data_IF_982948831297
#
_entry.id   IF_982948831297
#
_cell.length_a   1.000
_cell.length_b   1.000
_cell.length_c   1.000
_cell.angle_alpha   90.00
_cell.angle_beta   90.00
_cell.angle_gamma   90.00
#
_symmetry.space_group_name_H-M   'P 1'
#
loop_
_entity.id
_entity.type
_entity.pdbx_description
1 polymer ?
#
# COMPACT_ATOMS: atom_id res chain seq x y z
N UNK A 1 -25.45 3.52 -53.85
CA UNK A 1 -25.94 3.73 -51.99
C UNK A 1 -26.97 4.74 -52.31
N UNK A 2 -28.49 4.84 -51.39
CA UNK A 2 -29.55 5.51 -51.67
C UNK A 2 -29.68 5.99 -50.15
N UNK A 3 -29.25 7.49 -49.46
CA UNK A 3 -30.12 7.28 -48.53
C UNK A 3 -31.65 6.81 -48.20
N UNK A 4 -31.89 6.30 -47.39
CA UNK A 4 -33.37 6.31 -46.86
C UNK A 4 -33.96 7.55 -45.90
N UNK A 5 -33.16 7.01 -45.10
CA UNK A 5 -33.58 8.48 -43.69
C UNK A 5 -31.76 8.28 -43.11
N UNK A 6 -31.41 9.91 -42.52
CA UNK A 6 -30.87 10.03 -41.61
C UNK A 6 -31.45 11.09 -40.46
N UNK A 7 -30.68 10.43 -39.01
CA UNK A 7 -31.62 11.45 -38.30
C UNK A 7 -30.74 11.42 -36.65
N UNK A 8 -30.63 12.57 -36.36
CA UNK A 8 -29.55 13.14 -35.10
C UNK A 8 -30.75 12.84 -33.72
N UNK A 9 -31.13 11.95 -33.15
CA UNK A 9 -31.78 12.42 -32.31
C UNK A 9 -31.18 13.15 -30.83
N UNK A 10 -30.06 12.28 -30.49
CA UNK A 10 -29.29 13.09 -29.10
C UNK A 10 -29.77 13.05 -28.70
N UNK A 11 -30.65 11.94 -27.98
CA UNK A 11 -31.45 11.99 -26.76
C UNK A 11 -30.89 10.73 -25.67
N UNK A 12 -31.04 10.75 -24.49
CA UNK A 12 -30.97 9.72 -23.26
C UNK A 12 -31.75 8.69 -23.67
N UNK A 13 -31.88 7.77 -23.33
CA UNK A 13 -32.49 6.60 -23.61
C UNK A 13 -32.60 6.27 -22.43
N UNK A 14 -33.57 5.99 -21.45
CA UNK A 14 -34.04 6.07 -20.06
C UNK A 14 -34.25 4.91 -19.55
N UNK A 15 -35.53 4.09 -21.07
CA UNK A 15 -36.60 3.05 -20.78
C UNK A 15 -36.25 2.98 -22.17
N UNK A 16 -36.49 1.49 -22.95
CA UNK A 16 -36.78 0.97 -24.01
C UNK A 16 -37.38 2.04 -24.86
N UNK A 17 -37.11 2.05 -26.17
CA UNK A 17 -36.90 3.37 -27.55
C UNK A 17 -37.45 2.28 -28.23
N UNK A 18 -38.62 2.70 -29.12
CA UNK A 18 -38.92 2.14 -30.56
C UNK A 18 -38.76 3.04 -31.96
N UNK A 19 -37.91 3.12 -32.28
CA UNK A 19 -37.99 3.80 -33.61
C UNK A 19 -38.69 2.96 -34.49
N UNK A 20 -39.45 3.74 -35.09
CA UNK A 20 -40.08 3.01 -36.31
C UNK A 20 -39.93 3.57 -37.51
N UNK A 21 -39.58 2.82 -38.55
CA UNK A 21 -39.22 3.20 -39.98
C UNK A 21 -39.97 2.33 -41.07
N UNK A 22 -40.13 3.34 -42.06
CA UNK A 22 -40.61 2.37 -43.38
C UNK A 22 -39.06 2.47 -44.54
N UNK A 23 -39.23 1.09 -45.45
CA UNK A 23 -38.47 1.09 -46.63
C UNK A 23 -39.18 0.86 -47.58
N UNK A 24 -39.15 1.05 -48.56
CA UNK A 24 -39.76 1.39 -50.31
C UNK A 24 -39.87 0.02 -50.80
N UNK A 25 -38.88 -0.80 -50.90
CA UNK A 25 -38.59 -2.35 -51.21
C UNK A 25 -37.85 -3.03 -50.44
N UNK A 26 -38.21 -4.96 -50.92
CA UNK A 26 -37.46 -5.57 -50.29
C UNK A 26 -36.17 -5.65 -50.72
N UNK A 27 -35.38 -5.21 -49.82
CA UNK A 27 -33.70 -5.15 -50.61
C UNK A 27 -32.97 -5.28 -49.28
N UNK A 28 -31.48 -5.17 -49.35
CA UNK A 28 -30.78 -5.30 -48.80
C UNK A 28 -30.48 -3.64 -47.73
N UNK A 29 -30.29 -3.28 -46.81
CA UNK A 29 -30.16 -2.28 -46.07
C UNK A 29 -28.83 -2.11 -45.02
N UNK A 30 -27.96 -0.75 -45.31
CA UNK A 30 -26.98 -0.61 -44.45
C UNK A 30 -27.71 0.20 -43.29
N UNK A 31 -27.96 -0.15 -42.11
CA UNK A 31 -28.14 0.51 -41.07
C UNK A 31 -26.74 1.26 -40.24
N UNK A 32 -26.76 2.21 -40.05
CA UNK A 32 -25.61 2.78 -39.11
C UNK A 32 -26.84 3.45 -38.39
N UNK A 33 -25.61 2.72 -36.54
CA UNK A 33 -26.38 3.60 -35.26
C UNK A 33 -24.70 4.18 -34.73
N UNK A 34 -24.86 5.10 -34.23
CA UNK A 34 -24.00 5.89 -33.51
C UNK A 34 -24.34 6.26 -32.10
N UNK A 35 -23.92 5.22 -31.11
CA UNK A 35 -24.41 6.21 -29.93
C UNK A 35 -23.06 6.03 -29.00
N UNK A 36 -23.09 6.58 -27.42
CA UNK A 36 -22.04 6.41 -26.73
C UNK A 36 -22.84 6.54 -24.84
N UNK A 37 -21.92 5.51 -24.22
CA UNK A 37 -22.14 4.98 -23.06
C UNK A 37 -20.78 5.11 -22.16
N UNK A 38 -21.72 5.63 -21.00
CA UNK A 38 -20.57 5.78 -20.22
C UNK A 38 -20.00 5.02 -19.03
N UNK A 39 -18.54 4.91 -18.14
CA UNK A 39 -17.99 3.91 -17.61
C UNK A 39 -18.68 4.07 -15.98
N UNK A 40 -18.95 3.39 -14.83
CA UNK A 40 -18.94 3.05 -13.71
C UNK A 40 -19.02 3.99 -13.06
N UNK A 41 -17.22 4.64 -13.42
CA UNK A 41 -15.94 5.60 -12.77
C UNK A 41 -16.44 7.07 -13.41
N UNK A 42 -17.12 6.92 -14.66
CA UNK A 42 -17.87 8.12 -15.18
C UNK A 42 -18.93 8.87 -14.13
N UNK A 43 -19.87 7.55 -13.95
CA UNK A 43 -20.95 7.75 -13.45
C UNK A 43 -21.02 8.21 -11.65
N UNK A 44 -19.88 7.62 -11.31
CA UNK A 44 -18.83 8.33 -9.92
C UNK A 44 -19.26 9.13 -8.86
N UNK A 45 -20.04 10.12 -10.32
CA UNK A 45 -19.60 11.63 -9.70
C UNK A 45 -20.72 11.39 -7.98
N UNK A 46 -21.78 10.43 -8.01
CA UNK A 46 -23.30 10.70 -6.78
C UNK A 46 -22.35 9.01 -6.56
N UNK A 47 -22.52 9.24 -4.93
CA UNK A 47 -22.32 8.23 -3.97
C UNK A 47 -23.13 7.18 -3.92
N UNK A 48 -24.22 7.17 -4.92
CA UNK A 48 -25.03 6.24 -4.81
C UNK A 48 -25.24 5.48 -5.79
N UNK A 49 -24.47 5.35 -6.66
CA UNK A 49 -24.29 4.50 -8.31
C UNK A 49 -23.18 3.84 -8.44
N UNK A 50 -22.53 3.51 -7.20
CA UNK A 50 -21.17 2.39 -7.09
C UNK A 50 -21.39 1.35 -7.86
N UNK A 51 -21.11 0.89 -8.76
CA UNK A 51 -21.20 -0.14 -10.04
C UNK A 51 -22.20 -0.19 -11.07
N UNK A 52 -22.98 0.90 -11.52
CA UNK A 52 -23.43 0.91 -12.67
C UNK A 52 -23.30 1.82 -13.89
N UNK A 53 -22.66 0.90 -14.76
CA UNK A 53 -22.09 1.94 -16.10
C UNK A 53 -23.49 1.77 -16.68
N UNK A 54 -23.02 2.73 -18.02
CA UNK A 54 -24.28 3.04 -19.05
C UNK A 54 -24.13 1.97 -20.22
N UNK A 55 -25.56 0.94 -20.24
CA UNK A 55 -25.36 -0.01 -21.47
C UNK A 55 -26.45 0.17 -22.11
N UNK A 56 -26.29 0.18 -23.69
CA UNK A 56 -27.11 0.12 -24.64
C UNK A 56 -27.25 -1.25 -25.55
N UNK A 57 -28.14 -1.59 -26.08
CA UNK A 57 -28.38 -3.00 -26.84
C UNK A 57 -29.50 -2.79 -28.08
N UNK A 58 -29.60 -2.94 -29.54
CA UNK A 58 -30.62 -2.92 -29.87
C UNK A 58 -30.56 -4.52 -30.58
N UNK A 59 -32.38 -4.56 -30.71
CA UNK A 59 -32.86 -5.39 -31.57
C UNK A 59 -33.33 -4.82 -32.49
N UNK A 60 -33.27 -5.83 -33.82
CA UNK A 60 -33.67 -5.24 -35.21
C UNK A 60 -35.44 -6.05 -35.46
N UNK A 61 -36.30 -5.59 -35.46
CA UNK A 61 -37.67 -6.19 -35.57
C UNK A 61 -37.70 -7.32 -34.18
N UNK A 62 -37.71 -8.30 -34.61
CA UNK A 62 -37.57 -9.25 -33.50
C UNK A 62 -36.43 -9.85 -33.20
N UNK A 63 -35.12 -9.78 -34.19
CA UNK A 63 -33.79 -10.34 -34.01
C UNK A 63 -32.84 -9.77 -33.18
N UNK A 64 -31.96 -10.48 -32.28
CA UNK A 64 -30.93 -10.25 -31.77
C UNK A 64 -30.05 -10.19 -32.06
N UNK A 65 -28.89 -10.50 -31.56
CA UNK A 65 -27.37 -10.24 -31.83
C UNK A 65 -26.29 -10.76 -30.58
N UNK A 66 -26.82 -11.84 -30.14
CA UNK A 66 -25.84 -11.86 -28.81
C UNK A 66 -23.91 -12.15 -29.51
N UNK A 67 -23.44 -12.47 -28.15
CA UNK A 67 -21.92 -12.55 -28.34
C UNK A 67 -21.43 -13.94 -29.04
N UNK A 68 -20.95 -13.71 -30.23
CA UNK A 68 -20.37 -15.03 -31.48
C UNK A 68 -19.79 -15.91 -30.61
N UNK A 69 -19.17 -16.13 -28.82
CA UNK A 69 -18.82 -17.48 -28.62
C UNK A 69 -19.45 -17.50 -27.64
N UNK A 70 -21.38 -17.55 -27.85
CA UNK A 70 -22.29 -18.40 -27.09
C UNK A 70 -22.29 -18.00 -25.78
N UNK A 71 -21.75 -17.16 -25.23
CA UNK A 71 -22.13 -16.72 -23.89
C UNK A 71 -23.22 -15.95 -24.10
N UNK A 72 -24.20 -16.29 -23.03
CA UNK A 72 -25.29 -15.30 -22.47
C UNK A 72 -25.09 -14.07 -21.78
N UNK A 73 -25.49 -13.02 -22.74
CA UNK A 73 -25.35 -11.80 -22.26
C UNK A 73 -25.85 -10.44 -23.28
N UNK A 74 -26.90 -9.94 -23.19
CA UNK A 74 -27.16 -8.80 -24.68
C UNK A 74 -26.40 -7.74 -24.45
N UNK A 75 -26.10 -7.64 -23.00
CA UNK A 75 -25.06 -6.12 -22.87
C UNK A 75 -23.38 -6.24 -23.44
N UNK A 76 -23.60 -7.50 -23.48
CA UNK A 76 -21.97 -8.18 -23.63
C UNK A 76 -21.65 -8.64 -24.88
N UNK A 77 -22.17 -8.12 -26.13
CA UNK A 77 -22.36 -8.42 -27.49
C UNK A 77 -21.32 -7.55 -28.47
N UNK A 78 -21.29 -7.83 -29.26
CA UNK A 78 -20.24 -7.02 -30.39
C UNK A 78 -20.84 -5.62 -30.78
N UNK A 79 -22.25 -5.57 -30.78
CA UNK A 79 -23.24 -4.88 -31.35
C UNK A 79 -23.68 -4.24 -30.01
N UNK A 80 -23.37 -4.29 -28.93
CA UNK A 80 -23.47 -3.45 -27.66
C UNK A 80 -22.60 -2.54 -27.22
N UNK A 81 -23.34 -1.38 -27.02
CA UNK A 81 -22.77 -0.29 -26.77
C UNK A 81 -22.44 -0.39 -25.19
N UNK A 82 -21.06 -0.88 -24.56
CA UNK A 82 -21.22 -1.19 -23.28
C UNK A 82 -20.59 -0.26 -22.38
N UNK A 83 -20.53 0.53 -21.49
CA UNK A 83 -20.11 1.77 -20.86
C UNK A 83 -18.74 1.34 -20.39
N UNK A 84 -18.77 0.42 -19.56
CA UNK A 84 -17.05 0.15 -19.30
C UNK A 84 -16.13 -0.35 -19.90
N UNK A 85 -17.03 -0.86 -21.71
CA UNK A 85 -15.63 -0.40 -22.97
C UNK A 85 -15.88 0.96 -23.93
N UNK A 86 -16.80 1.61 -23.56
CA UNK A 86 -16.52 2.91 -23.97
C UNK A 86 -15.91 4.24 -23.51
N UNK A 87 -16.58 4.06 -21.82
CA UNK A 87 -16.15 4.98 -21.06
C UNK A 87 -16.39 6.49 -21.61
N UNK A 88 -17.71 6.54 -21.87
CA UNK A 88 -18.31 7.44 -22.51
C UNK A 88 -17.96 8.39 -23.81
N UNK A 89 -17.36 7.17 -25.17
CA UNK A 89 -16.74 7.48 -26.23
C UNK A 89 -18.14 7.13 -27.55
N UNK A 90 -17.48 7.45 -28.36
CA UNK A 90 -18.87 7.48 -29.52
C UNK A 90 -18.44 6.05 -30.02
N UNK A 91 -19.32 4.98 -30.15
CA UNK A 91 -19.24 4.07 -31.27
C UNK A 91 -20.46 3.54 -32.00
N UNK A 92 -19.73 3.70 -33.73
CA UNK A 92 -20.62 3.37 -34.37
C UNK A 92 -21.09 1.97 -34.91
N UNK A 93 -22.23 1.40 -34.48
CA UNK A 93 -22.38 -0.04 -35.68
C UNK A 93 -22.69 -0.54 -36.66
N UNK A 94 -22.47 -1.06 -37.50
CA UNK A 94 -23.30 -1.01 -39.32
C UNK A 94 -23.78 -2.47 -39.23
N UNK A 95 -25.04 -2.67 -39.35
CA UNK A 95 -25.92 -3.38 -39.98
C UNK A 95 -26.03 -3.86 -41.56
N UNK A 96 -26.14 -4.92 -42.02
CA UNK A 96 -25.91 -5.12 -43.41
C UNK A 96 -27.30 -6.62 -43.12
N UNK A 97 -28.64 -5.82 -43.68
CA UNK A 97 -29.49 -7.25 -43.20
C UNK A 97 -30.54 -6.31 -44.53
N UNK A 98 -31.38 -7.88 -44.88
CA UNK A 98 -32.62 -8.15 -46.08
C UNK A 98 -33.46 -7.85 -45.23
N UNK A 99 -34.29 -6.56 -45.49
CA UNK A 99 -35.71 -6.14 -45.33
C UNK A 99 -36.53 -5.90 -46.38
N UNK A 100 -37.84 -6.60 -45.54
CA UNK A 100 -39.23 -6.48 -46.58
C UNK A 100 -39.85 -4.80 -46.56
N UNK A 101 -40.27 -4.90 -47.88
CA UNK A 101 -41.24 -3.62 -48.07
C UNK A 101 -42.05 -3.33 -46.84
N UNK A 102 -42.30 -2.49 -46.35
CA UNK A 102 -42.95 -2.06 -45.39
C UNK A 102 -42.15 -1.19 -43.82
N UNK A 103 -43.04 -1.24 -42.91
CA UNK A 103 -42.68 -0.12 -41.39
C UNK A 103 -41.69 -1.74 -41.01
N UNK A 104 -40.43 -1.43 -40.44
CA UNK A 104 -39.77 -1.73 -39.30
C UNK A 104 -39.43 -1.06 -38.18
N UNK A 105 -39.30 -1.62 -36.87
CA UNK A 105 -38.60 -0.88 -35.86
C UNK A 105 -37.21 -1.76 -35.64
N UNK A 106 -36.75 -0.43 -34.99
CA UNK A 106 -35.11 -0.46 -34.58
C UNK A 106 -35.64 -0.45 -32.82
N UNK A 107 -35.76 -1.69 -31.81
CA UNK A 107 -35.89 -1.18 -30.79
C UNK A 107 -34.03 -1.24 -29.50
N UNK A 108 -34.68 -0.11 -28.99
CA UNK A 108 -33.32 0.09 -28.26
C UNK A 108 -33.22 0.26 -26.61
N UNK A 109 -32.70 -0.76 -26.48
CA UNK A 109 -33.05 -1.30 -24.66
C UNK A 109 -31.57 -0.80 -23.69
N UNK A 110 -31.81 -0.01 -23.24
CA UNK A 110 -30.71 0.93 -22.53
C UNK A 110 -30.80 -0.10 -21.06
N UNK A 111 -29.10 -0.23 -20.68
CA UNK A 111 -29.42 -0.18 -18.89
C UNK A 111 -28.80 1.38 -18.73
N UNK A 112 -29.40 2.16 -17.13
CA UNK A 112 -28.69 3.37 -17.12
C UNK A 112 -29.32 4.49 -18.31
N UNK A 113 -28.48 4.89 -18.62
CA UNK A 113 -28.45 6.43 -19.58
C UNK A 113 -27.29 6.44 -20.65
N UNK A 114 -27.48 5.46 -21.42
CA UNK A 114 -26.77 5.65 -22.87
C UNK A 114 -27.06 6.80 -23.42
N UNK A 115 -26.22 7.30 -23.96
CA UNK A 115 -27.02 8.68 -25.36
C UNK A 115 -26.80 7.90 -26.45
N UNK A 116 -28.41 7.88 -27.66
CA UNK A 116 -28.28 7.62 -28.66
C UNK A 116 -28.28 9.11 -29.73
N UNK A 117 -26.74 8.89 -30.29
CA UNK A 117 -26.62 10.37 -31.01
C UNK A 117 -27.57 10.44 -32.81
N UNK A 118 -27.28 9.20 -33.61
CA UNK A 118 -27.54 8.99 -34.78
C UNK A 118 -27.78 7.70 -35.32
N UNK A 119 -28.89 8.08 -36.26
CA UNK A 119 -29.52 6.70 -37.20
C UNK A 119 -28.91 7.03 -38.58
N UNK A 120 -28.45 6.03 -39.59
CA UNK A 120 -28.72 6.31 -40.90
C UNK A 120 -28.75 5.25 -41.38
N UNK A 121 -29.96 4.88 -42.53
CA UNK A 121 -30.34 3.70 -42.85
C UNK A 121 -30.37 4.42 -44.86
N UNK A 122 -29.43 3.68 -45.06
CA UNK A 122 -29.70 3.37 -46.65
C UNK A 122 -29.42 2.34 -47.47
N UNK A 123 -30.19 2.18 -48.26
CA UNK A 123 -30.52 1.65 -49.59
C UNK A 123 -28.88 1.08 -50.32
N UNK A 124 -28.54 -0.41 -49.90
CA UNK A 124 -27.60 -0.82 -50.66
C UNK A 124 -28.02 -1.27 -52.00
N UNK A 125 -27.59 -0.86 -53.43
CA UNK A 125 -27.72 -0.37 -55.09
C UNK A 125 -26.97 -2.19 -55.40
N UNK A 126 -25.79 -2.14 -55.10
CA UNK A 126 -24.68 -2.99 -55.40
C UNK A 126 -23.88 -3.47 -54.03
N UNK A 127 -23.56 -4.96 -53.86
CA UNK A 127 -22.68 -5.28 -53.03
C UNK A 127 -21.34 -4.40 -52.87
N UNK A 128 -20.69 -4.04 -54.18
CA UNK A 128 -19.33 -3.41 -54.04
C UNK A 128 -19.51 -2.27 -52.74
N UNK A 129 -20.97 -1.70 -52.35
CA UNK A 129 -20.89 -0.50 -52.15
C UNK A 129 -20.71 -0.70 -50.29
N UNK A 130 -20.51 -2.38 -49.56
CA UNK A 130 -20.21 -2.62 -48.38
C UNK A 130 -18.61 -2.55 -48.02
N UNK A 131 -18.00 -2.44 -49.15
CA UNK A 131 -16.62 -2.62 -48.67
C UNK A 131 -16.25 -0.88 -48.40
N UNK A 132 -16.84 0.13 -49.03
CA UNK A 132 -16.34 1.34 -48.66
C UNK A 132 -16.59 2.00 -47.81
N UNK A 133 -17.31 1.09 -47.09
CA UNK A 133 -17.98 1.93 -45.41
C UNK A 133 -17.04 1.38 -44.44
N UNK A 134 -16.33 0.32 -44.63
CA UNK A 134 -15.87 -0.10 -43.50
C UNK A 134 -14.34 0.55 -43.01
N UNK A 135 -13.94 1.13 -44.09
CA UNK A 135 -12.58 2.17 -44.12
C UNK A 135 -12.90 4.05 -43.45
N UNK A 136 -13.99 4.47 -43.26
CA UNK A 136 -14.38 5.86 -43.54
C UNK A 136 -14.51 6.50 -41.93
N UNK A 137 -15.31 5.69 -41.10
CA UNK A 137 -16.17 5.59 -39.66
C UNK A 137 -15.69 4.71 -38.74
N UNK A 138 -14.55 4.71 -38.11
CA UNK A 138 -14.13 3.71 -36.63
C UNK A 138 -14.73 4.64 -35.67
N UNK A 139 -14.66 3.85 -34.27
CA UNK A 139 -14.69 4.47 -33.26
C UNK A 139 -14.34 5.82 -32.50
N UNK A 140 -14.43 6.62 -32.31
CA UNK A 140 -13.81 8.11 -31.82
C UNK A 140 -12.09 7.71 -30.73
N UNK A 141 -11.51 8.05 -31.41
CA UNK A 141 -10.35 8.10 -30.89
C UNK A 141 -9.67 8.13 -29.46
N UNK A 142 -9.79 7.41 -28.27
CA UNK A 142 -10.03 7.22 -26.81
C UNK A 142 -8.70 6.50 -26.08
N UNK A 143 -8.49 6.11 -25.24
CA UNK A 143 -7.40 5.59 -24.44
C UNK A 143 -7.87 4.01 -23.87
N UNK A 144 -8.00 3.24 -24.81
CA UNK A 144 -8.29 1.71 -24.16
C UNK A 144 -9.29 1.38 -25.72
N UNK A 145 -9.17 0.93 -26.71
CA UNK A 145 -9.72 0.79 -27.46
C UNK A 145 -9.76 -0.83 -27.32
N UNK A 146 -10.60 -1.56 -28.05
CA UNK A 146 -10.33 -2.74 -27.93
C UNK A 146 -8.91 -3.64 -28.63
N UNK A 147 -8.19 -4.58 -27.69
CA UNK A 147 -6.93 -4.46 -27.91
C UNK A 147 -6.58 -4.61 -29.22
N UNK A 148 -6.88 -5.54 -30.40
CA UNK A 148 -7.02 -5.62 -31.82
C UNK A 148 -6.89 -4.06 -32.60
N UNK A 149 -7.93 -3.09 -32.14
CA UNK A 149 -7.81 -1.71 -32.49
C UNK A 149 -6.63 -0.77 -31.68
N UNK A 150 -6.14 -0.94 -31.20
CA UNK A 150 -5.24 -0.80 -30.05
C UNK A 150 -3.63 -1.25 -30.90
N UNK A 151 -3.73 -2.21 -31.29
CA UNK A 151 -2.58 -2.81 -31.81
C UNK A 151 -2.33 -1.94 -33.50
N UNK A 152 -3.50 -1.89 -33.86
CA UNK A 152 -3.67 -1.64 -35.35
C UNK A 152 -3.21 0.34 -35.02
N UNK A 153 -3.41 0.93 -34.27
CA UNK A 153 -3.65 2.18 -34.43
C UNK A 153 -1.98 2.37 -33.88
N UNK A 154 -2.00 1.64 -32.73
CA UNK A 154 -0.73 2.25 -32.46
C UNK A 154 0.82 1.74 -33.87
N UNK A 155 0.74 1.18 -34.63
CA UNK A 155 1.00 0.61 -36.17
C UNK A 155 1.20 1.32 -37.03
N UNK A 156 0.62 2.78 -36.78
CA UNK A 156 0.77 4.25 -37.47
C UNK A 156 0.05 3.85 -39.32
N UNK A 157 -0.68 2.80 -39.68
CA UNK A 157 -1.08 2.91 -41.01
C UNK A 157 -1.99 1.00 -40.74
N UNK A 158 -2.51 0.64 -40.04
CA UNK A 158 -2.85 -0.69 -39.93
C UNK A 158 -2.07 -1.95 -40.42
N UNK A 159 -1.05 -1.70 -40.81
CA UNK A 159 -0.12 -2.71 -41.03
C UNK A 159 -0.50 -4.09 -40.77
N UNK A 160 -1.16 -5.41 -41.41
CA UNK A 160 -2.00 -6.48 -40.63
C UNK A 160 -0.45 -7.67 -40.21
N UNK A 161 0.21 -7.75 -40.92
CA UNK A 161 1.23 -8.26 -40.32
C UNK A 161 1.87 -8.04 -39.16
N UNK A 162 2.38 -6.69 -38.53
CA UNK A 162 2.27 -6.81 -37.25
C UNK A 162 0.82 -7.03 -36.50
N UNK A 163 0.16 -6.85 -36.51
CA UNK A 163 -1.12 -6.74 -35.58
C UNK A 163 -1.00 -8.48 -35.87
N UNK A 164 -0.65 -9.26 -36.60
CA UNK A 164 -0.27 -10.78 -36.97
C UNK A 164 0.20 -11.37 -35.53
N UNK A 165 1.99 -10.56 -35.60
CA UNK A 165 2.88 -11.22 -35.11
C UNK A 165 2.19 -10.73 -33.52
N UNK A 166 2.13 -9.34 -33.38
CA UNK A 166 1.70 -9.39 -32.05
C UNK A 166 0.47 -10.22 -31.47
N UNK A 167 -0.57 -10.47 -32.39
CA UNK A 167 -1.27 -11.55 -31.36
C UNK A 167 -0.65 -12.83 -31.73
N UNK A 168 0.47 -13.51 -32.57
CA UNK A 168 0.93 -14.93 -32.23
C UNK A 168 2.05 -14.95 -31.41
N UNK A 169 2.52 -13.81 -30.58
CA UNK A 169 3.17 -13.11 -29.54
C UNK A 169 2.43 -13.11 -28.21
N UNK A 170 1.41 -12.69 -28.48
CA UNK A 170 0.07 -13.09 -27.43
C UNK A 170 -0.48 -14.33 -26.79
N UNK A 171 -0.85 -15.06 -27.91
CA UNK A 171 -1.55 -16.47 -28.02
C UNK A 171 -0.22 -17.52 -28.10
N UNK A 172 1.02 -17.91 -28.26
CA UNK A 172 1.99 -18.71 -28.69
C UNK A 172 3.34 -18.39 -27.63
N UNK A 173 3.28 -17.66 -27.44
CA UNK A 173 4.23 -16.67 -26.37
C UNK A 173 5.27 -16.02 -27.15
N UNK A 174 5.97 -15.10 -26.28
CA UNK A 174 6.94 -13.98 -26.98
C UNK A 174 8.20 -14.85 -27.28
N UNK A 175 8.62 -16.27 -26.62
CA UNK A 175 9.76 -16.82 -27.30
C UNK A 175 9.36 -17.75 -27.88
N UNK A 176 9.64 -18.32 -28.82
CA UNK A 176 9.63 -19.17 -30.06
C UNK A 176 10.66 -20.72 -29.35
N UNK A 177 12.32 -20.31 -28.84
CA UNK A 177 13.06 -21.13 -28.76
C UNK A 177 12.51 -22.64 -28.17
N UNK A 178 11.95 -22.47 -27.27
CA UNK A 178 11.04 -23.75 -26.79
C UNK A 178 9.30 -24.17 -27.62
N UNK A 179 9.22 -24.36 -27.99
CA UNK A 179 8.12 -24.94 -28.87
C UNK A 179 6.90 -25.95 -28.24
N UNK A 180 8.05 -26.70 -27.26
CA UNK A 180 7.24 -27.07 -26.31
C UNK A 180 6.19 -26.56 -24.96
N UNK A 181 6.68 -25.41 -24.84
CA UNK A 181 6.93 -24.94 -23.25
C UNK A 181 7.33 -23.34 -23.55
N UNK A 182 6.48 -22.11 -24.60
CA UNK A 182 6.61 -21.35 -24.98
C UNK A 182 6.04 -20.59 -23.45
N UNK A 183 7.62 -18.85 -22.92
CA UNK A 183 7.01 -18.52 -22.44
C UNK A 183 6.49 -17.31 -22.61
N UNK A 184 4.83 -17.81 -22.04
CA UNK A 184 3.71 -16.52 -22.30
C UNK A 184 4.29 -15.28 -21.81
N UNK A 185 3.51 -14.44 -22.81
CA UNK A 185 4.18 -12.72 -21.73
C UNK A 185 3.09 -12.41 -20.25
N UNK A 186 2.16 -12.97 -20.26
CA UNK A 186 1.17 -13.13 -19.13
C UNK A 186 2.23 -13.66 -17.77
N UNK A 187 3.01 -14.35 -18.20
CA UNK A 187 3.60 -15.74 -16.91
C UNK A 187 4.64 -14.61 -16.64
N UNK A 188 5.18 -13.24 -17.49
CA UNK A 188 6.34 -12.34 -17.48
C UNK A 188 5.46 -11.29 -16.35
N UNK A 189 4.48 -10.62 -17.21
CA UNK A 189 4.11 -10.21 -16.44
C UNK A 189 3.20 -10.42 -14.72
N UNK A 190 2.98 -11.53 -14.59
CA UNK A 190 2.76 -11.96 -13.64
C UNK A 190 4.07 -12.03 -12.33
N UNK A 191 5.46 -12.33 -13.27
CA UNK A 191 6.27 -12.72 -12.15
C UNK A 191 6.78 -10.98 -11.91
N UNK A 192 7.04 -9.88 -12.63
CA UNK A 192 6.50 -8.64 -12.20
C UNK A 192 5.83 -8.70 -11.13
N UNK A 193 4.94 -8.47 -11.31
CA UNK A 193 3.32 -8.11 -9.77
C UNK A 193 3.82 -8.88 -9.02
N UNK A 194 4.15 -10.43 -8.63
CA UNK A 194 4.58 -11.32 -7.94
C UNK A 194 6.07 -10.40 -7.05
N UNK A 195 7.13 -9.96 -7.82
CA UNK A 195 7.82 -9.56 -6.98
C UNK A 195 7.46 -7.73 -6.71
N UNK A 196 6.46 -7.05 -7.46
CA UNK A 196 6.16 -5.91 -6.69
C UNK A 196 5.25 -6.26 -5.25
N UNK A 197 4.37 -7.22 -5.82
CA UNK A 197 3.28 -7.44 -4.73
C UNK A 197 3.89 -8.56 -3.37
N UNK A 198 4.71 -9.24 -3.80
CA UNK A 198 5.79 -10.31 -2.43
C UNK A 198 6.74 -9.16 -2.26
N UNK A 199 7.28 -7.46 -2.38
CA UNK A 199 7.93 -7.24 -1.79
C UNK A 199 7.00 -6.45 -0.70
N UNK A 200 5.58 -6.11 -1.05
CA UNK A 200 4.79 -5.44 -0.60
C UNK A 200 4.17 -6.44 0.92
N UNK A 201 3.81 -7.58 0.43
CA UNK A 201 3.49 -8.63 1.68
C UNK A 201 4.78 -8.81 2.41
N UNK A 202 5.88 -9.26 1.86
CA UNK A 202 7.10 -9.44 2.66
C UNK A 202 7.63 -8.53 3.55
N UNK A 203 7.12 -7.03 3.20
CA UNK A 203 7.23 -6.09 3.83
C UNK A 203 6.30 -5.86 5.12
N UNK A 204 5.16 -6.40 4.76
CA UNK A 204 4.25 -6.17 5.63
C UNK A 204 4.29 -7.12 6.69
N UNK A 205 4.96 -8.96 6.22
CA UNK A 205 5.09 -9.77 7.08
C UNK A 205 6.23 -9.70 7.96
N UNK A 206 7.47 -8.93 7.34
CA UNK A 206 8.58 -8.01 8.25
C UNK A 206 7.73 -7.17 9.21
N UNK A 207 6.85 -6.38 9.15
CA UNK A 207 6.53 -5.07 10.01
C UNK A 207 5.84 -6.09 11.20
N UNK A 208 5.23 -7.02 10.81
CA UNK A 208 4.37 -7.60 11.94
C UNK A 208 5.55 -8.64 12.76
N UNK A 209 6.43 -9.48 12.33
CA UNK A 209 6.95 -10.41 12.83
C UNK A 209 9.09 -10.02 12.96
N UNK A 210 9.11 -9.19 12.37
CA UNK A 210 10.56 -8.68 13.45
C UNK A 210 10.96 -7.37 14.48
N UNK A 211 11.42 -7.38 14.88
CA UNK A 211 11.47 -6.48 15.71
C UNK A 211 11.49 -5.01 14.70
N UNK A 212 10.50 -3.95 15.68
CA UNK A 212 10.25 -3.10 15.09
C UNK A 212 11.79 -1.95 14.95
N UNK A 213 12.87 -2.49 15.44
CA UNK A 213 14.18 -1.90 15.79
C UNK A 213 15.36 -2.84 15.56
N UNK A 214 16.59 -2.84 15.28
CA UNK A 214 17.44 -2.60 15.08
C UNK A 214 18.71 -2.23 15.59
N UNK A 215 20.07 -2.89 16.11
CA UNK A 215 21.17 -1.82 16.91
C UNK A 215 22.15 -2.23 15.62
N UNK A 216 23.14 -0.82 15.58
CA UNK A 216 24.28 -0.64 14.52
C UNK A 216 25.37 0.19 15.13
N UNK A 217 26.30 0.23 15.33
CA UNK A 217 27.77 0.78 15.43
C UNK A 217 27.98 1.43 14.25
N UNK A 218 27.95 2.74 14.05
CA UNK A 218 28.63 3.67 12.90
C UNK A 218 29.71 4.09 13.63
N UNK A 219 30.74 4.00 12.48
CA UNK A 219 32.11 4.65 13.02
C UNK A 219 32.07 6.28 12.81
N UNK A 220 32.62 6.79 14.56
CA UNK A 220 33.00 7.74 14.93
C UNK A 220 33.29 9.18 13.32
N UNK A 221 32.70 9.86 12.99
CA UNK A 221 33.69 11.15 11.88
C UNK A 221 34.43 12.53 12.62
N UNK A 222 34.30 12.44 14.22
CA UNK A 222 34.70 13.31 14.97
C UNK A 222 35.81 13.06 15.34
N UNK A 223 36.77 13.78 15.37
CA UNK A 223 38.24 13.81 16.63
C UNK A 223 37.95 12.93 17.65
N UNK A 224 38.54 11.84 18.42
CA UNK A 224 38.00 10.85 19.29
C UNK A 224 37.72 10.40 19.43
N UNK A 225 36.28 10.40 18.37
CA UNK A 225 34.73 9.72 18.48
C UNK A 225 35.08 8.47 17.66
N UNK A 226 35.38 6.70 18.39
CA UNK A 226 35.08 5.66 17.92
C UNK A 226 34.08 5.21 17.22
N UNK A 227 33.11 5.59 18.33
CA UNK A 227 32.09 5.07 17.31
C UNK A 227 30.65 5.37 17.93
N UNK A 228 29.66 5.13 16.92
CA UNK A 228 28.18 5.91 17.47
C UNK A 228 27.28 4.87 17.60
N UNK A 229 26.53 4.34 18.72
CA UNK A 229 25.47 3.24 18.84
C UNK A 229 24.16 3.76 18.24
N UNK A 230 23.72 3.16 17.20
CA UNK A 230 22.15 3.68 17.11
C UNK A 230 21.63 2.49 17.09
N UNK A 231 20.18 3.03 17.46
CA UNK A 231 18.66 2.44 17.25
C UNK A 231 17.91 2.94 15.62
N UNK A 232 17.97 1.77 15.09
CA UNK A 232 16.96 1.84 13.73
C UNK A 232 15.83 1.27 13.55
N UNK A 233 15.08 2.19 13.75
CA UNK A 233 13.22 1.96 14.62
C UNK A 233 12.53 2.11 13.29
N UNK A 234 11.87 1.12 12.79
CA UNK A 234 10.83 1.33 12.06
C UNK A 234 9.42 1.89 12.63
N UNK A 235 9.47 3.26 12.02
CA UNK A 235 8.05 4.19 12.57
C UNK A 235 6.92 3.76 11.13
N UNK A 236 6.17 3.20 11.02
CA UNK A 236 5.47 2.65 10.05
C UNK A 236 6.11 1.95 9.07
N UNK A 237 6.08 2.81 7.53
CA UNK A 237 7.12 2.58 6.87
C UNK A 237 8.55 3.59 6.67
N UNK A 238 8.27 3.89 7.79
CA UNK A 238 9.49 4.69 7.46
C UNK A 238 10.69 4.13 8.38
N UNK A 239 11.97 4.32 8.37
CA UNK A 239 12.68 4.10 8.88
C UNK A 239 14.05 5.05 9.35
N UNK A 240 13.77 5.29 10.98
CA UNK A 240 14.45 6.01 11.76
C UNK A 240 15.60 6.02 12.58
N UNK A 241 16.71 7.05 12.29
CA UNK A 241 18.09 6.31 12.77
C UNK A 241 17.97 7.33 14.50
N UNK A 242 18.37 6.48 15.51
CA UNK A 242 17.84 7.02 16.66
C UNK A 242 19.49 6.70 17.26
N UNK A 243 20.30 8.11 17.59
CA UNK A 243 21.59 8.34 18.36
C UNK A 243 21.55 7.76 19.91
N UNK A 244 21.27 6.43 20.23
CA UNK A 244 21.73 5.58 21.85
C UNK A 244 22.65 6.34 22.38
N UNK A 245 23.92 6.20 22.29
CA UNK A 245 25.01 7.03 22.50
C UNK A 245 26.23 6.93 21.74
N UNK A 246 27.45 7.56 22.36
CA UNK A 246 28.86 8.35 21.44
C UNK A 246 29.63 7.52 22.22
N UNK A 247 30.72 6.86 21.84
CA UNK A 247 32.04 6.24 22.06
C UNK A 247 32.89 7.48 22.21
N UNK A 248 33.65 7.81 22.84
CA UNK A 248 34.69 8.53 22.43
C UNK A 248 36.13 8.24 23.20
N UNK A 249 37.33 7.87 22.54
CA UNK A 249 38.51 7.00 22.74
C UNK A 249 39.40 7.94 22.87
N UNK A 250 40.30 8.71 24.31
CA UNK A 250 40.94 9.86 24.87
C UNK A 250 42.28 9.14 25.91
N UNK A 251 42.66 9.71 25.90
CA UNK A 251 43.74 9.37 26.73
C UNK A 251 43.76 9.99 27.91
N UNK A 252 43.04 9.73 29.11
CA UNK A 252 43.52 10.03 30.49
C UNK A 252 43.00 11.77 31.03
N UNK A 253 41.47 11.69 30.79
CA UNK A 253 40.89 12.82 31.77
C UNK A 253 39.78 12.95 31.43
N UNK A 254 39.10 13.42 29.70
CA UNK A 254 37.74 13.92 29.96
C UNK A 254 36.83 12.80 29.31
N UNK A 255 36.08 12.49 30.30
CA UNK A 255 34.72 12.29 29.92
C UNK A 255 34.72 10.45 29.57
N UNK A 256 35.12 9.77 29.46
CA UNK A 256 34.79 8.57 29.04
C UNK A 256 33.67 8.46 28.99
N UNK A 257 32.69 8.11 27.99
CA UNK A 257 31.14 7.75 27.99
C UNK A 257 30.32 6.86 28.66
N UNK A 258 30.31 7.10 30.07
CA UNK A 258 29.69 6.29 30.81
C UNK A 258 28.90 5.64 30.57
N UNK A 259 28.18 6.24 30.25
CA UNK A 259 27.01 5.77 29.41
C UNK A 259 27.00 4.37 27.99
N UNK A 260 27.78 4.56 27.27
CA UNK A 260 28.30 4.09 26.01
C UNK A 260 28.31 2.37 26.13
N UNK A 261 27.31 2.25 25.90
CA UNK A 261 27.57 0.44 25.13
C UNK A 261 28.61 -0.01 24.57
N UNK A 262 29.23 -1.22 24.82
CA UNK A 262 30.39 -1.48 23.66
C UNK A 262 30.02 -2.32 22.75
N UNK A 263 30.24 -2.42 21.52
CA UNK A 263 30.04 -3.32 20.64
C UNK A 263 30.71 -5.14 21.19
N UNK A 264 31.14 -5.16 22.16
CA UNK A 264 32.18 -6.44 22.63
C UNK A 264 30.85 -6.53 23.37
N UNK A 265 29.82 -6.34 24.36
CA UNK A 265 29.29 -6.62 25.07
C UNK A 265 28.20 -7.19 24.53
N UNK A 266 27.65 -7.42 23.44
CA UNK A 266 26.70 -7.95 22.56
C UNK A 266 25.46 -7.66 23.17
N UNK A 267 25.00 -6.12 22.62
CA UNK A 267 24.09 -5.29 23.47
C UNK A 267 23.34 -5.87 22.32
N UNK A 268 21.42 -6.18 22.92
CA UNK A 268 20.17 -6.58 23.01
C UNK A 268 19.34 -5.25 23.20
N UNK A 269 18.54 -5.32 22.45
CA UNK A 269 17.17 -4.71 22.84
C UNK A 269 15.87 -5.64 22.42
N UNK A 270 14.76 -4.70 23.36
CA UNK A 270 13.53 -6.36 23.65
C UNK A 270 12.33 -5.18 23.97
N UNK A 271 11.23 -5.89 23.76
CA UNK A 271 10.02 -4.29 23.81
C UNK A 271 9.42 -4.93 25.24
N UNK A 272 8.92 -3.79 25.73
CA UNK A 272 8.38 -4.05 27.32
C UNK A 272 7.37 -2.93 27.35
N UNK A 273 5.78 -2.96 27.69
CA UNK A 273 5.11 -1.92 28.46
C UNK A 273 5.71 -1.49 29.79
N UNK A 274 6.75 -0.62 29.83
CA UNK A 274 7.22 0.01 31.50
C UNK A 274 5.70 0.62 31.86
N UNK A 275 5.61 1.60 31.15
CA UNK A 275 4.69 2.61 31.48
C UNK A 275 2.84 2.92 31.63
N UNK A 276 3.06 1.85 30.85
CA UNK A 276 1.18 1.09 31.54
C UNK A 276 -0.04 1.72 30.25
N UNK A 277 0.74 2.53 29.38
CA UNK A 277 -0.15 3.34 28.48
C UNK A 277 -0.08 2.31 27.35
N UNK A 278 -0.22 1.23 27.16
CA UNK A 278 -0.65 0.07 26.15
C UNK A 278 0.26 0.45 24.85
N UNK A 279 1.86 0.90 24.86
CA UNK A 279 2.67 1.13 23.96
C UNK A 279 4.00 0.41 24.53
N UNK A 280 4.51 -0.04 23.65
CA UNK A 280 5.68 -0.83 24.47
C UNK A 280 7.33 -0.14 24.14
N UNK A 281 7.74 0.31 24.86
CA UNK A 281 8.93 0.68 25.09
C UNK A 281 10.11 0.16 24.51
N UNK A 282 11.22 0.22 23.83
CA UNK A 282 12.41 -0.06 23.48
C UNK A 282 13.21 -0.30 24.43
N UNK A 283 13.42 -1.12 25.24
CA UNK A 283 14.58 -1.13 26.16
C UNK A 283 16.16 -1.52 25.33
N UNK A 284 16.96 -1.18 25.27
CA UNK A 284 18.31 -1.33 24.73
C UNK A 284 19.27 -1.23 25.94
N UNK A 285 20.15 -2.85 25.98
CA UNK A 285 20.84 -3.15 27.37
C UNK A 285 21.85 -3.89 26.77
N UNK A 286 23.07 -3.45 27.43
CA UNK A 286 24.47 -3.88 26.95
C UNK A 286 25.48 -3.26 27.93
N UNK A 287 26.79 -3.63 27.69
CA UNK A 287 27.70 -3.25 28.90
C UNK A 287 28.77 -1.75 27.78
N UNK A 288 29.03 -1.23 29.36
CA UNK A 288 30.21 0.01 29.05
C UNK A 288 31.64 -0.97 29.16
N UNK A 289 32.83 -0.12 28.99
CA UNK A 289 34.36 -1.13 29.05
C UNK A 289 34.71 -0.91 30.42
N UNK A 290 33.95 -0.93 31.70
CA UNK A 290 34.28 -1.07 32.84
C UNK A 290 33.40 -2.39 33.55
N UNK A 291 32.85 -3.11 32.18
CA UNK A 291 31.74 -4.44 32.62
C UNK A 291 30.07 -3.46 33.15
N UNK A 292 29.84 -2.57 33.25
CA UNK A 292 29.33 -1.70 33.74
C UNK A 292 27.92 -2.19 33.05
N UNK A 293 26.35 -2.37 33.69
CA UNK A 293 25.33 -2.59 32.83
C UNK A 293 24.84 -1.15 32.37
N UNK A 294 24.87 -1.15 31.03
CA UNK A 294 23.84 0.57 30.84
C UNK A 294 22.49 -0.03 30.20
N UNK A 295 21.48 1.01 30.77
CA UNK A 295 20.13 0.62 30.03
C UNK A 295 19.25 2.05 29.22
N UNK A 296 19.07 1.86 28.17
CA UNK A 296 18.62 2.86 27.64
C UNK A 296 16.89 2.29 27.21
N UNK A 297 16.13 3.76 27.64
CA UNK A 297 14.44 3.31 27.35
C UNK A 297 14.34 4.40 25.88
N UNK A 298 13.66 4.13 25.44
CA UNK A 298 13.21 5.04 24.22
C UNK A 298 11.68 4.68 24.06
N UNK A 299 11.30 5.73 24.31
CA UNK A 299 9.39 5.91 24.85
C UNK A 299 9.19 6.74 23.28
N UNK A 300 7.78 5.91 22.69
CA UNK A 300 7.38 6.54 21.47
C UNK A 300 6.62 8.13 22.09
N UNK A 301 7.30 9.08 21.02
CA UNK A 301 6.12 10.02 20.98
C UNK A 301 5.35 10.90 20.02
N UNK A 302 5.11 11.92 19.83
CA UNK A 302 4.20 12.75 18.66
C UNK A 302 5.54 13.00 17.68
N UNK A 303 6.73 13.23 17.92
CA UNK A 303 7.77 13.38 17.24
C UNK A 303 8.34 12.13 16.60
N UNK A 304 7.83 10.57 16.71
CA UNK A 304 9.00 9.26 16.82
C UNK A 304 9.48 8.86 18.12
N UNK A 305 10.13 8.17 18.23
CA UNK A 305 11.34 7.45 19.33
C UNK A 305 11.89 8.59 20.02
N UNK A 306 12.00 9.00 21.60
CA UNK A 306 12.56 9.71 22.14
C UNK A 306 13.53 8.92 23.51
N UNK A 307 14.66 9.21 23.86
CA UNK A 307 15.07 8.42 24.69
C UNK A 307 14.78 9.21 26.06
N UNK A 308 13.78 8.42 26.86
CA UNK A 308 14.18 8.89 28.40
C UNK A 308 15.25 8.68 29.16
N UNK A 309 15.22 10.22 29.57
CA UNK A 309 16.48 10.71 30.97
C UNK A 309 15.81 10.10 32.46
N UNK A 310 16.90 9.98 33.41
CA UNK A 310 16.52 9.67 34.32
C UNK A 310 17.35 10.83 34.82
N UNK A 311 16.68 11.22 36.40
CA UNK A 311 17.47 11.98 37.35
C UNK A 311 18.20 11.10 38.57
N UNK A 312 19.69 11.25 38.57
CA UNK A 312 20.56 10.50 39.61
C UNK A 312 19.90 11.06 41.02
N UNK A 313 20.41 10.30 42.26
CA UNK A 313 20.27 10.68 43.31
C UNK A 313 21.16 11.97 43.76
N UNK A 314 21.79 12.30 42.56
CA UNK A 314 22.97 13.87 43.04
C UNK A 314 21.85 14.94 42.15
N UNK A 315 21.07 14.65 42.15
CA UNK A 315 20.19 15.41 40.90
C UNK A 315 20.71 15.75 39.03
N UNK A 316 21.28 15.18 38.75
CA UNK A 316 22.39 14.77 37.61
C UNK A 316 21.58 13.82 36.72
N UNK A 317 20.99 14.53 35.29
CA UNK A 317 20.49 14.12 34.00
C UNK A 317 21.02 13.23 33.60
N UNK A 318 21.22 11.89 33.82
CA UNK A 318 21.17 10.92 32.61
C UNK A 318 20.41 10.67 31.53
N UNK A 319 21.38 9.94 30.50
CA UNK A 319 20.40 9.54 29.45
C UNK A 319 20.16 8.18 29.06
N UNK A 320 20.62 7.69 30.46
CA UNK A 320 20.93 6.29 30.53
C UNK A 320 20.82 5.64 32.06
N UNK A 321 20.53 4.71 31.88
CA UNK A 321 20.52 4.11 33.65
C UNK A 321 22.09 3.49 33.79
N UNK A 322 22.57 3.51 34.94
CA UNK A 322 24.15 2.68 34.63
C UNK A 322 23.94 1.99 36.05
N UNK A 323 24.22 0.72 36.27
CA UNK A 323 24.07 -0.42 37.32
C UNK A 323 24.34 -1.60 37.14
N UNK A 324 24.96 -2.18 37.98
CA UNK A 324 24.97 -3.58 37.75
C UNK A 324 23.82 -4.66 37.04
N UNK A 325 22.75 -4.28 37.55
CA UNK A 325 21.13 -4.84 36.80
C UNK A 325 20.49 -4.14 37.38
N UNK A 326 19.33 -3.73 36.54
CA UNK A 326 17.69 -3.05 36.57
C UNK A 326 17.09 -4.25 36.07
N UNK A 327 15.76 -4.20 36.96
CA UNK A 327 14.74 -4.45 37.11
C UNK A 327 13.43 -3.43 36.62
N UNK A 328 12.37 -4.02 36.49
CA UNK A 328 10.63 -3.23 36.17
C UNK A 328 10.21 -3.80 36.84
N UNK A 329 9.57 -3.17 37.99
CA UNK A 329 8.87 -4.11 39.02
C UNK A 329 7.55 -3.10 39.21
N UNK A 330 6.59 -3.52 39.38
CA UNK A 330 5.04 -2.28 39.39
C UNK A 330 4.71 -2.51 40.74
N UNK A 331 5.47 -2.29 41.75
CA UNK A 331 5.78 -2.35 42.98
C UNK A 331 4.18 -2.00 43.80
N UNK A 332 3.47 -0.82 43.52
CA UNK A 332 2.04 -0.75 43.60
C UNK A 332 1.29 -1.14 43.22
N UNK A 333 0.98 -2.02 42.07
CA UNK A 333 0.08 -2.67 40.94
C UNK A 333 -0.98 -1.25 40.23
N UNK A 334 -0.45 0.03 40.08
CA UNK A 334 -1.18 1.13 39.32
C UNK A 334 -0.78 0.42 37.77
N UNK A 335 -0.15 -0.44 37.15
CA UNK A 335 0.46 -0.43 36.26
C UNK A 335 1.71 0.15 35.50
N UNK A 336 1.92 1.02 35.91
CA UNK A 336 3.46 1.94 35.67
C UNK A 336 4.63 1.26 36.63
N UNK A 337 5.30 0.50 35.94
CA UNK A 337 6.51 -0.22 36.37
C UNK A 337 7.67 0.89 36.52
N UNK A 338 7.97 0.68 38.27
CA UNK A 338 9.26 1.18 38.64
C UNK A 338 10.54 0.47 37.92
N UNK A 339 11.32 1.79 38.31
CA UNK A 339 12.90 1.12 37.51
C UNK A 339 13.84 0.83 38.98
N UNK A 340 14.11 -0.35 39.03
CA UNK A 340 14.93 -0.69 40.87
C UNK A 340 16.25 -1.22 39.85
N UNK A 341 17.57 -0.60 40.46
CA UNK A 341 18.37 -0.50 40.39
C UNK A 341 18.97 -1.43 41.52
N UNK A 342 19.44 -2.68 40.57
CA UNK A 342 19.80 -4.24 41.56
C UNK A 342 21.11 -4.08 42.58
N UNK A 343 22.03 -3.80 41.61
CA UNK A 343 23.45 -3.22 42.54
C UNK A 343 24.02 -2.11 41.82
N UNK A 344 23.78 -1.15 42.64
CA UNK A 344 24.87 0.04 42.49
C UNK A 344 25.99 0.14 43.41
N UNK A 345 27.31 -0.25 42.70
CA UNK A 345 28.63 -0.12 43.57
C UNK A 345 27.99 0.81 45.06
N UNK A 346 27.83 -0.61 46.00
CA UNK A 346 28.68 0.04 47.05
C UNK A 346 29.25 1.47 48.02
N UNK A 347 28.26 2.36 47.84
CA UNK A 347 29.19 3.85 48.55
C UNK A 347 29.18 2.45 50.13
N UNK A 348 29.97 2.33 50.05
CA UNK A 348 30.85 1.94 51.76
C UNK A 348 31.17 2.96 52.39
N UNK A 349 29.96 3.46 52.91
CA UNK A 349 30.11 4.20 53.75
C UNK A 349 30.55 3.70 54.93
N UNK A 350 32.26 3.71 55.27
CA UNK A 350 32.36 2.85 56.74
C UNK A 350 31.73 4.09 57.49
N UNK A 351 30.76 3.93 58.38
CA UNK A 351 30.16 5.04 59.64
C UNK A 351 31.63 4.68 60.30
N UNK A 352 32.22 5.24 60.82
CA UNK A 352 33.84 4.92 61.32
C UNK A 352 33.27 4.13 62.98
N UNK A 353 32.02 5.17 63.49
CA UNK A 353 31.66 4.46 64.75
C UNK A 353 30.92 3.17 64.97
N UNK A 354 31.03 2.61 63.92
CA UNK A 354 29.62 1.54 63.29
C UNK A 354 30.63 0.21 62.71
N UNK A 355 31.64 0.27 61.72
CA UNK A 355 32.22 -0.54 61.46
C UNK A 355 31.07 -1.64 60.57
N UNK A 356 30.21 -1.14 59.93
CA UNK A 356 29.15 -1.81 58.88
C UNK A 356 28.95 -0.99 57.78
N UNK A 357 29.16 -1.88 56.45
CA UNK A 357 29.09 -1.69 55.35
C UNK A 357 27.78 -1.46 54.78
N UNK A 358 27.18 -0.15 54.14
CA UNK A 358 25.70 -0.31 53.89
C UNK A 358 25.81 -0.26 52.49
N UNK A 359 24.82 -1.37 51.82
CA UNK A 359 24.33 -1.35 50.38
C UNK A 359 22.81 -0.61 50.55
N UNK A 360 22.61 0.16 49.35
CA UNK A 360 22.18 0.99 49.20
C UNK A 360 21.06 0.56 47.42
N UNK A 361 19.99 0.10 47.51
CA UNK A 361 18.95 -0.28 46.33
C UNK A 361 18.26 1.49 46.37
N UNK A 362 18.71 2.21 44.77
CA UNK A 362 18.25 3.12 44.44
C UNK A 362 16.31 2.67 43.19
N UNK A 363 15.37 3.37 43.69
CA UNK A 363 14.11 3.13 43.40
C UNK A 363 13.88 4.40 42.19
N UNK A 364 13.46 4.18 40.90
CA UNK A 364 13.22 5.35 40.25
C UNK A 364 11.23 4.85 39.95
N UNK A 365 11.35 6.21 39.29
CA UNK A 365 9.65 6.43 39.14
C UNK A 365 9.34 6.98 38.24
N UNK A 366 8.65 6.42 36.98
CA UNK A 366 8.28 7.21 35.95
C UNK A 366 7.64 9.12 36.25
N UNK A 367 7.93 9.97 35.74
CA UNK A 367 7.31 11.34 36.11
C UNK A 367 6.82 11.75 34.23
N UNK A 368 5.00 11.83 34.11
CA UNK A 368 4.86 11.98 33.20
C UNK A 368 4.72 13.37 32.72
N UNK A 369 4.74 14.52 33.64
CA UNK A 369 4.71 15.88 33.39
C UNK A 369 6.20 16.19 33.25
N UNK A 370 7.32 15.59 33.44
CA UNK A 370 8.59 15.41 33.26
C UNK A 370 8.79 14.72 31.89
N UNK A 371 8.80 14.03 31.93
CA UNK A 371 8.67 12.88 30.43
C UNK A 371 10.30 11.93 30.92
N UNK A 372 10.64 11.69 32.19
CA UNK A 372 11.65 11.71 32.83
C UNK A 372 11.37 10.55 34.15
N UNK A 373 12.55 9.61 34.02
CA UNK A 373 12.51 8.87 35.43
C UNK A 373 13.16 9.78 36.40
N UNK A 374 12.57 9.51 37.82
CA UNK A 374 13.33 10.36 38.78
C UNK A 374 13.55 9.25 40.28
N UNK A 375 14.53 9.44 40.94
CA UNK A 375 14.38 8.66 42.30
C UNK A 375 13.53 8.97 43.05
N UNK A 376 12.70 8.58 43.36
CA UNK A 376 11.66 8.37 44.93
C UNK A 376 12.28 7.34 46.02
N UNK A 377 12.90 6.90 45.99
CA UNK A 377 12.85 5.73 47.07
C UNK A 377 14.72 5.33 46.82
N UNK A 378 14.96 5.02 48.35
CA UNK A 378 16.44 4.28 48.47
C UNK A 378 16.36 3.37 49.86
N UNK A 379 16.31 2.06 49.63
CA UNK A 379 16.23 0.72 50.56
C UNK A 379 17.93 0.91 50.73
N UNK A 380 18.02 0.73 52.13
CA UNK A 380 19.40 0.35 52.89
C UNK A 380 18.91 -1.53 53.55
N UNK A 381 20.15 -2.22 52.93
CA UNK A 381 20.41 -3.81 52.77
C UNK A 381 21.84 -4.05 53.91
N UNK A 382 21.04 -5.31 54.65
CA UNK A 382 22.24 -5.50 55.27
C UNK A 382 22.92 -6.76 54.21
N UNK A 383 24.52 -6.35 54.51
CA UNK A 383 25.18 -6.78 53.50
C UNK A 383 25.77 -8.38 53.63
N UNK A 384 25.10 -9.27 55.13
CA UNK A 384 25.10 -10.30 55.47
C UNK A 384 24.16 -11.29 54.46
N UNK A 385 22.62 -10.77 54.31
CA UNK A 385 21.69 -11.12 53.78
C UNK A 385 20.62 -10.25 52.57
N UNK A 386 21.52 -10.28 51.31
CA UNK A 386 20.90 -9.38 50.28
C UNK A 386 19.07 -9.68 49.83
N UNK A 387 18.72 -10.87 50.22
CA UNK A 387 17.31 -11.24 49.53
C UNK A 387 16.47 -10.98 50.87
N UNK A 388 17.06 -10.68 52.24
CA UNK A 388 16.10 -10.46 53.61
C UNK A 388 15.72 -8.55 52.76
N UNK A 389 14.48 -8.67 53.67
CA UNK A 389 13.17 -7.79 53.09
C UNK A 389 14.03 -6.28 53.55
N UNK A 390 14.13 -5.37 52.58
CA UNK A 390 15.05 -4.04 53.29
C UNK A 390 14.11 -3.07 54.08
N UNK A 391 15.03 -2.65 55.73
CA UNK A 391 14.32 -1.88 56.23
C UNK A 391 14.57 -0.25 55.65
N UNK A 392 12.77 -0.07 55.81
CA UNK A 392 12.33 1.03 55.16
C UNK A 392 13.13 2.33 55.78
N UNK A 393 13.88 3.11 54.99
CA UNK A 393 13.99 4.38 55.42
C UNK A 393 13.39 5.39 54.94
N UNK A 394 12.66 6.16 55.41
CA UNK A 394 11.43 7.14 55.26
C UNK A 394 12.11 8.64 54.74
#
# INVERSE_FOLDING_TARGET
>A
MKIILSEKPNIKITKEYLYKFFVPESSFYLIEINARAKSWRQNFTRFKSFFKDDDLVIKIDSQEFPKLNGKKGLFDGEVAWNGNNLRGLSKTNFFVIRLQKGEHILNFIPDQKPFLESITINQLENQKDIFLISAKKQAEDGERRQWNEAVRNYNGNGNINYENAVYKAYRDGADERDKNNPIKLWSILFLIFMVATGASIFGIWLYGEQSRAWLTFEPGEEVDLKYTLTANVLEGIMLKKKIVSKYYEGDKGYQRSYYAITPESDPYLYYKNILGDKEEEIIITGKNDNDTSIFYILKKTKNGFAIVSNIDKFGSKNPAFRGDGFDFVDSDKDGTMETRELFYQTVIRTNPSENKRHIYRVWYSYNDAKGMYVVYKEDELDEGDPDKEPIFLW
#
